data_IF_369802027957
#
_entry.id   IF_369802027957
#
_cell.length_a   1.000
_cell.length_b   1.000
_cell.length_c   1.000
_cell.angle_alpha   90.00
_cell.angle_beta   90.00
_cell.angle_gamma   90.00
#
_symmetry.space_group_name_H-M   'P 1'
#
loop_
_entity.id
_entity.type
_entity.pdbx_description
1 polymer ?
#
# COMPACT_ATOMS: atom_id res chain seq x y z
N UNK A 1 10.40 18.50 -1.33
CA UNK A 1 11.97 17.27 -1.93
C UNK A 1 11.43 17.80 -3.00
N UNK A 2 12.59 17.20 -3.79
CA UNK A 2 12.02 16.73 -5.37
C UNK A 2 10.91 15.43 -5.26
N UNK A 3 9.93 15.22 -5.91
CA UNK A 3 8.74 14.58 -6.10
C UNK A 3 9.02 13.11 -6.22
N UNK A 4 10.40 12.60 -6.40
CA UNK A 4 10.70 11.90 -6.14
C UNK A 4 11.46 10.58 -4.42
N UNK A 5 11.39 11.69 -3.97
CA UNK A 5 12.16 11.91 -2.35
C UNK A 5 11.27 11.96 -1.44
N UNK A 6 10.15 12.27 -1.85
CA UNK A 6 8.88 12.69 -1.34
C UNK A 6 8.30 11.22 -1.39
N UNK A 7 8.01 10.48 -2.10
CA UNK A 7 7.81 9.54 -3.08
C UNK A 7 8.86 8.51 -2.27
N UNK A 8 9.65 8.30 -1.92
CA UNK A 8 10.26 7.08 -1.58
C UNK A 8 10.31 7.31 -0.14
N UNK A 9 10.34 8.19 0.71
CA UNK A 9 9.75 8.40 2.14
C UNK A 9 8.62 7.80 2.05
N UNK A 10 7.56 8.22 1.77
CA UNK A 10 6.40 7.79 1.87
C UNK A 10 6.26 6.37 1.88
N UNK A 11 6.95 6.08 0.66
CA UNK A 11 7.03 4.16 1.15
C UNK A 11 7.93 3.50 1.93
N UNK A 12 9.21 4.13 2.40
CA UNK A 12 9.49 3.85 3.72
C UNK A 12 8.23 4.08 4.87
N UNK A 13 7.60 5.29 4.77
CA UNK A 13 7.18 5.33 6.11
C UNK A 13 5.54 4.35 6.00
N UNK A 14 5.37 4.13 4.94
CA UNK A 14 3.73 3.02 4.62
C UNK A 14 4.37 1.91 5.41
N UNK A 15 5.91 1.42 5.11
CA UNK A 15 6.46 0.14 5.01
C UNK A 15 6.55 -0.21 7.12
N UNK A 16 7.50 0.59 7.32
CA UNK A 16 7.20 0.94 8.85
C UNK A 16 5.86 1.04 9.94
N UNK A 17 4.86 1.78 8.86
CA UNK A 17 3.45 1.69 9.50
C UNK A 17 3.04 0.51 9.45
N UNK A 18 2.87 -0.19 8.58
CA UNK A 18 2.63 -1.82 8.92
C UNK A 18 3.76 -2.39 9.39
N UNK A 19 4.61 -2.36 9.67
CA UNK A 19 5.76 -2.93 10.07
C UNK A 19 5.78 -2.97 11.85
N UNK A 20 5.07 -2.12 12.52
CA UNK A 20 4.59 -1.89 13.58
C UNK A 20 3.37 -1.61 13.88
N UNK A 21 2.60 -2.12 13.17
CA UNK A 21 0.94 -2.86 13.19
C UNK A 21 0.99 -3.79 14.19
N UNK A 22 0.17 -3.47 14.68
CA UNK A 22 -0.14 -4.95 16.34
C UNK A 22 -1.13 -6.09 15.26
N UNK A 23 -1.68 -6.12 14.39
CA UNK A 23 -2.69 -6.71 13.67
C UNK A 23 -1.90 -7.03 12.50
N UNK A 24 -1.10 -6.62 12.06
CA UNK A 24 -0.63 -7.23 10.79
C UNK A 24 1.31 -8.14 11.21
N UNK A 25 1.14 -9.31 10.48
CA UNK A 25 2.15 -10.30 10.83
C UNK A 25 3.25 -9.97 9.72
N UNK A 26 4.42 -9.91 10.78
CA UNK A 26 5.55 -9.34 10.43
C UNK A 26 6.69 -10.96 9.92
N UNK A 27 7.42 -10.55 9.15
CA UNK A 27 8.69 -11.69 9.26
C UNK A 27 9.35 -11.88 10.17
N UNK A 28 9.67 -12.96 10.95
CA UNK A 28 10.51 -13.68 12.08
C UNK A 28 10.37 -13.06 13.66
N UNK A 29 8.66 -12.26 13.49
CA UNK A 29 8.12 -12.38 15.02
C UNK A 29 7.21 -13.68 15.10
N UNK A 30 6.92 -14.43 14.29
CA UNK A 30 5.94 -15.31 14.82
C UNK A 30 6.96 -16.35 15.62
N UNK A 31 6.78 -16.10 16.75
CA UNK A 31 7.79 -16.43 17.84
C UNK A 31 6.96 -17.57 18.60
N UNK A 32 6.44 -18.40 18.33
CA UNK A 32 6.31 -20.06 19.55
C UNK A 32 7.82 -20.84 19.62
N UNK A 33 7.99 -20.88 21.07
CA UNK A 33 8.93 -21.94 21.50
C UNK A 33 8.91 -23.19 20.43
N UNK A 34 7.49 -23.35 20.27
CA UNK A 34 7.69 -24.56 19.17
C UNK A 34 8.27 -24.48 17.41
N UNK A 35 8.44 -23.17 17.40
CA UNK A 35 8.47 -22.53 16.23
C UNK A 35 10.31 -22.32 16.14
N UNK A 36 10.39 -22.03 17.22
CA UNK A 36 12.24 -21.63 17.18
C UNK A 36 13.06 -23.35 17.35
N UNK A 37 12.07 -24.06 18.22
CA UNK A 37 12.46 -25.35 18.66
C UNK A 37 13.00 -26.32 17.08
N UNK A 38 11.73 -26.09 16.11
CA UNK A 38 11.63 -26.89 15.12
C UNK A 38 12.63 -25.62 14.24
N UNK A 39 12.70 -24.27 13.92
CA UNK A 39 14.34 -23.43 13.34
C UNK A 39 15.77 -24.42 13.80
N UNK A 40 15.96 -24.66 14.94
CA UNK A 40 17.01 -24.84 15.82
C UNK A 40 17.37 -26.27 15.34
N UNK A 41 16.23 -26.84 14.90
CA UNK A 41 16.41 -28.90 14.68
C UNK A 41 16.65 -29.06 13.24
N UNK A 42 16.36 -28.46 12.34
CA UNK A 42 15.96 -27.79 10.65
C UNK A 42 17.04 -27.26 10.12
N UNK A 43 18.01 -28.05 9.26
CA UNK A 43 19.12 -27.91 8.68
C UNK A 43 18.46 -27.89 7.02
N UNK A 44 16.96 -27.18 7.34
CA UNK A 44 16.66 -27.86 5.81
C UNK A 44 16.58 -26.45 4.60
N UNK A 45 16.20 -26.83 3.96
CA UNK A 45 15.93 -25.97 2.32
C UNK A 45 15.04 -25.54 2.23
N UNK A 46 13.64 -26.13 3.35
CA UNK A 46 12.32 -24.96 3.12
C UNK A 46 12.39 -24.47 4.23
N UNK A 47 11.74 -23.31 4.09
CA UNK A 47 11.27 -22.25 5.36
C UNK A 47 10.05 -23.04 6.15
N UNK A 48 10.61 -22.60 7.39
CA UNK A 48 9.14 -22.84 8.34
C UNK A 48 7.87 -22.53 7.85
N UNK A 49 8.07 -21.25 7.76
CA UNK A 49 6.60 -20.67 7.09
C UNK A 49 6.28 -21.14 6.54
N UNK A 50 6.86 -21.89 4.95
CA UNK A 50 6.27 -22.69 4.24
C UNK A 50 5.98 -24.38 4.29
N UNK A 51 6.46 -24.98 5.37
CA UNK A 51 6.02 -26.19 6.12
C UNK A 51 5.02 -26.12 6.70
N UNK A 52 4.55 -24.46 7.09
CA UNK A 52 3.12 -24.56 8.32
C UNK A 52 2.30 -23.90 7.32
N UNK A 53 2.82 -23.52 6.05
CA UNK A 53 1.55 -22.66 5.57
C UNK A 53 1.35 -21.42 6.50
N UNK A 54 2.54 -20.92 7.15
CA UNK A 54 2.25 -19.47 7.78
C UNK A 54 2.99 -18.23 6.83
N UNK A 55 1.99 -17.69 6.62
CA UNK A 55 2.11 -16.10 5.98
C UNK A 55 2.51 -15.24 6.54
N UNK A 56 3.79 -14.37 6.38
CA UNK A 56 4.37 -13.75 7.07
C UNK A 56 4.75 -12.43 6.38
N UNK A 57 4.45 -12.70 4.57
CA UNK A 57 5.60 -11.57 3.93
C UNK A 57 4.58 -10.10 4.29
N UNK A 58 5.50 -9.17 4.01
CA UNK A 58 5.38 -7.68 4.39
C UNK A 58 6.23 -7.05 2.93
N UNK A 59 5.54 -6.72 2.19
CA UNK A 59 6.26 -5.98 1.00
C UNK A 59 5.59 -4.64 0.78
N UNK A 60 6.13 -3.84 0.46
CA UNK A 60 5.56 -2.32 -0.36
C UNK A 60 6.86 -1.64 -1.04
N UNK A 61 6.58 -1.86 -2.27
CA UNK A 61 7.02 -1.67 -3.19
C UNK A 61 6.32 -0.11 -4.54
N UNK A 62 7.52 0.57 -5.00
CA UNK A 62 6.38 1.39 -6.26
C UNK A 62 6.66 0.04 -7.51
N UNK A 63 5.93 -0.26 -7.93
CA UNK A 63 5.13 -1.46 -9.32
C UNK A 63 4.88 -0.99 -10.48
N UNK A 64 4.39 -0.11 -10.12
CA UNK A 64 3.78 0.75 -12.06
C UNK A 64 3.83 2.03 -12.36
N UNK A 65 4.59 2.71 -12.88
CA UNK A 65 4.06 3.83 -13.34
C UNK A 65 2.56 3.65 -14.82
N UNK A 66 1.73 4.10 -14.17
CA UNK A 66 0.32 4.04 -15.25
C UNK A 66 -0.14 5.85 -15.98
N UNK A 67 -1.30 5.41 -16.45
CA UNK A 67 -1.28 6.68 -17.42
C UNK A 67 -0.91 7.77 -16.66
N UNK A 68 -2.13 7.81 -15.41
CA UNK A 68 -2.51 8.85 -14.60
C UNK A 68 -1.93 8.70 -13.17
N UNK A 69 -1.18 7.99 -13.09
CA UNK A 69 -1.08 7.33 -11.58
C UNK A 69 0.86 6.50 -11.39
N UNK A 70 1.05 6.75 -10.20
CA UNK A 70 2.47 5.90 -9.71
C UNK A 70 1.76 4.71 -8.69
N UNK A 71 1.83 3.70 -8.98
CA UNK A 71 1.68 2.62 -8.23
C UNK A 71 2.23 1.96 -7.30
N UNK A 72 1.71 2.39 -6.11
CA UNK A 72 2.31 1.01 -5.15
C UNK A 72 1.63 -0.42 -4.72
N UNK A 73 2.42 -0.89 -4.30
CA UNK A 73 1.90 -2.45 -4.36
C UNK A 73 2.20 -2.30 -2.68
N UNK A 74 1.23 -2.90 -2.14
CA UNK A 74 1.33 -3.06 -0.49
C UNK A 74 0.72 -4.51 -0.39
N UNK A 75 1.65 -5.50 -0.04
CA UNK A 75 0.95 -6.81 0.04
C UNK A 75 1.56 -7.17 1.98
N UNK A 76 0.74 -7.57 2.31
CA UNK A 76 0.61 -7.98 3.91
C UNK A 76 -0.55 -9.02 4.84
N UNK A 77 -0.41 -9.71 5.38
CA UNK A 77 -1.53 -10.46 5.95
C UNK A 77 -1.87 -9.99 7.57
N UNK A 78 -2.41 -9.87 7.82
CA UNK A 78 -3.32 -9.89 9.32
C UNK A 78 -3.25 -10.67 10.07
N UNK A 79 -3.04 -10.98 11.70
CA UNK A 79 -3.03 -12.11 12.62
C UNK A 79 -4.18 -12.69 12.64
N UNK A 80 -5.76 -12.30 11.75
CA UNK A 80 -6.93 -12.50 11.80
C UNK A 80 -7.39 -12.95 10.75
N UNK A 81 -8.39 -13.92 11.14
CA UNK A 81 -9.04 -15.00 10.30
C UNK A 81 -10.66 -14.10 9.90
N UNK A 82 -11.07 -13.30 11.00
CA UNK A 82 -12.34 -13.09 11.03
C UNK A 82 -12.85 -11.69 9.98
N UNK A 83 -13.49 -12.23 9.17
CA UNK A 83 -13.71 -10.92 8.05
C UNK A 83 -13.67 -9.52 8.40
N UNK A 84 -14.59 -9.75 9.55
CA UNK A 84 -15.03 -8.45 9.96
C UNK A 84 -13.85 -7.97 10.45
N UNK A 85 -13.14 -8.32 11.07
CA UNK A 85 -11.83 -7.47 12.08
C UNK A 85 -10.84 -7.56 10.77
N UNK A 86 -10.83 -7.91 9.75
CA UNK A 86 -9.93 -8.06 8.87
C UNK A 86 -10.06 -6.40 8.02
N UNK A 87 -12.31 -6.31 7.94
CA UNK A 87 -12.17 -5.51 7.41
C UNK A 87 -12.06 -4.14 8.00
N UNK A 88 -12.08 -3.67 9.24
CA UNK A 88 -11.43 -2.86 10.34
C UNK A 88 -10.28 -2.29 10.07
N UNK A 89 -9.01 -3.65 10.36
CA UNK A 89 -7.87 -3.05 10.20
C UNK A 89 -7.37 -2.99 8.47
N UNK A 90 -8.13 -3.54 7.43
CA UNK A 90 -8.33 -2.65 6.48
C UNK A 90 -8.03 -1.28 6.35
N UNK A 91 -9.76 -1.26 6.90
CA UNK A 91 -9.85 0.54 6.67
C UNK A 91 -8.73 1.38 7.39
N UNK A 92 -8.55 0.98 8.68
CA UNK A 92 -7.40 1.58 9.62
C UNK A 92 -5.91 1.82 8.72
N UNK A 93 -5.64 0.87 8.31
CA UNK A 93 -4.66 0.88 7.21
C UNK A 93 -4.38 2.17 6.03
N UNK A 94 -5.46 1.66 5.96
CA UNK A 94 -5.98 2.94 4.40
C UNK A 94 -6.10 4.42 4.93
N UNK A 95 -6.86 4.55 6.05
CA UNK A 95 -6.52 5.64 6.84
C UNK A 95 -4.99 6.16 7.19
N UNK A 96 -4.47 5.45 7.32
CA UNK A 96 -2.67 5.94 7.86
C UNK A 96 -2.39 6.15 6.49
N UNK A 97 -2.44 5.53 5.87
CA UNK A 97 -1.44 5.30 4.36
C UNK A 97 -1.94 6.76 3.96
N UNK A 98 -3.23 7.40 4.05
CA UNK A 98 -3.65 8.44 3.67
C UNK A 98 -2.72 9.71 4.45
N UNK A 99 -3.05 9.70 5.93
CA UNK A 99 -2.35 10.54 6.62
C UNK A 99 -0.74 10.77 6.27
N UNK A 100 -0.20 9.50 6.10
CA UNK A 100 1.03 9.72 5.34
C UNK A 100 1.66 10.20 4.07
N UNK A 101 0.37 9.56 3.32
CA UNK A 101 0.91 10.44 1.33
C UNK A 101 0.68 12.32 1.66
N UNK A 102 -0.11 12.22 2.66
CA UNK A 102 -0.43 14.29 2.91
C UNK A 102 0.53 14.42 3.41
N UNK A 103 0.93 13.89 4.65
CA UNK A 103 2.11 14.45 5.27
C UNK A 103 3.54 14.41 4.09
N UNK A 104 3.83 13.59 2.73
CA UNK A 104 4.35 14.16 1.88
C UNK A 104 4.68 15.09 0.78
N UNK A 105 3.38 15.79 1.20
CA UNK A 105 2.53 16.13 0.23
C UNK A 105 2.09 15.53 -1.19
N UNK A 106 1.92 14.00 -0.95
CA UNK A 106 1.40 13.48 -2.61
C UNK A 106 -0.10 12.89 -2.17
N UNK A 107 -1.02 12.83 -3.25
CA UNK A 107 -2.31 12.65 -2.91
C UNK A 107 -2.60 11.22 -4.09
N UNK A 108 -4.08 11.04 -3.52
CA UNK A 108 -4.29 9.89 -4.19
C UNK A 108 -4.78 10.45 -6.03
N UNK A 109 -4.10 9.70 -6.74
CA UNK A 109 -4.71 9.37 -8.43
C UNK A 109 -5.95 9.62 -8.41
N UNK A 110 -6.31 10.60 -9.20
CA UNK A 110 -8.10 10.17 -9.30
C UNK A 110 -7.23 10.24 -11.46
N UNK A 111 -8.64 9.40 -12.03
CA UNK A 111 -8.49 9.42 -13.80
C UNK A 111 -8.64 10.54 -14.17
N UNK A 112 -7.25 10.89 -15.01
CA UNK A 112 -7.27 12.78 -15.80
C UNK A 112 -7.25 12.38 -16.89
N UNK A 113 -7.50 13.60 -17.82
CA UNK A 113 -7.90 13.35 -19.30
C UNK A 113 -7.30 14.83 -19.42
N UNK A 114 -6.42 14.71 -20.63
CA UNK A 114 -6.12 16.02 -21.50
C UNK A 114 -6.93 16.08 -22.81
N UNK A 115 -7.98 17.61 -22.31
CA UNK A 115 -8.75 18.13 -23.53
C UNK A 115 -7.93 19.08 -24.33
N UNK A 116 -7.85 18.56 -25.48
CA UNK A 116 -7.09 19.69 -26.58
C UNK A 116 -8.26 20.46 -27.30
N UNK A 117 -8.31 21.32 -26.98
CA UNK A 117 -9.64 22.68 -27.24
C UNK A 117 -9.06 22.74 -28.79
N UNK A 118 -9.34 22.98 -29.82
CA UNK A 118 -8.80 23.82 -31.53
C UNK A 118 -9.22 25.57 -31.03
N UNK A 119 -8.83 26.32 -31.29
CA UNK A 119 -9.07 28.04 -31.07
C UNK A 119 -10.10 28.36 -31.42
N UNK A 120 -10.92 27.44 -32.56
CA UNK A 120 -11.86 27.77 -33.28
C UNK A 120 -13.21 27.57 -32.45
N UNK A 121 -13.16 26.22 -31.95
CA UNK A 121 -14.26 25.67 -30.94
C UNK A 121 -14.46 26.16 -29.10
N UNK A 122 -13.74 26.60 -28.84
CA UNK A 122 -13.56 27.07 -27.52
C UNK A 122 -14.84 27.80 -26.85
N UNK A 123 -15.83 28.17 -27.54
CA UNK A 123 -16.82 29.23 -27.39
C UNK A 123 -18.11 28.13 -27.18
N UNK A 124 -17.85 26.81 -27.70
CA UNK A 124 -19.39 25.99 -27.87
C UNK A 124 -18.97 24.48 -26.53
N UNK A 125 -17.71 24.00 -26.17
CA UNK A 125 -17.26 23.26 -25.71
C UNK A 125 -17.28 23.57 -24.52
N UNK A 126 -17.22 24.78 -23.82
CA UNK A 126 -17.26 25.45 -21.95
C UNK A 126 -18.32 25.85 -21.39
N UNK A 127 -19.06 25.94 -22.63
CA UNK A 127 -20.41 26.71 -22.17
C UNK A 127 -21.70 25.26 -21.42
N UNK A 128 -20.99 24.15 -21.86
CA UNK A 128 -22.07 23.59 -21.08
C UNK A 128 -21.48 23.30 -19.52
N UNK A 129 -19.94 23.05 -19.51
CA UNK A 129 -19.38 22.86 -18.22
C UNK A 129 -19.15 24.39 -17.05
N UNK A 130 -19.64 25.28 -17.26
CA UNK A 130 -19.90 26.54 -16.29
C UNK A 130 -21.09 26.12 -15.63
N UNK A 131 -22.07 25.62 -15.92
CA UNK A 131 -23.38 25.48 -15.65
C UNK A 131 -23.92 24.26 -14.39
N UNK A 132 -23.06 23.37 -14.23
CA UNK A 132 -22.85 22.60 -13.24
C UNK A 132 -22.24 22.95 -12.17
N UNK A 133 -21.76 24.16 -11.66
CA UNK A 133 -21.43 24.40 -10.02
C UNK A 133 -22.34 25.58 -9.28
#
# INVERSE_FOLDING_TARGET
GSDREQLKQAIEAIHQMLYDHPDIVVPGEYDNDLYRRLKQQEKRLISVEDKFGIKTTLMVFLDQLSASSMDILIYTFTNTVSWEEWLRIKQDIIFKIWEILDAHDLEFAFPSQSLYFDKDNIGEAVAPMLKKS
#
